data_IF_986319155851
#
_entry.id   IF_986319155851
#
_cell.length_a   1.000
_cell.length_b   1.000
_cell.length_c   1.000
_cell.angle_alpha   90.00
_cell.angle_beta   90.00
_cell.angle_gamma   90.00
#
_symmetry.space_group_name_H-M   'P 1'
#
loop_
_entity.id
_entity.type
_entity.pdbx_description
1 polymer ?
#
# COMPACT_ATOMS: atom_id res chain seq x y z
N UNK A 1 2.40 -64.38 -9.27
CA UNK A 1 1.83 -63.20 -10.56
C UNK A 1 2.45 -61.89 -10.21
N UNK A 2 3.33 -61.47 -10.37
CA UNK A 2 4.32 -60.23 -10.41
C UNK A 2 4.04 -59.33 -11.67
N UNK A 3 3.36 -58.35 -11.71
CA UNK A 3 3.32 -57.06 -12.46
C UNK A 3 4.55 -56.63 -12.19
N UNK A 4 5.59 -57.05 -12.96
CA UNK A 4 6.63 -56.03 -13.30
C UNK A 4 6.34 -54.84 -14.15
N UNK A 5 6.52 -53.75 -13.51
CA UNK A 5 5.92 -52.23 -13.73
C UNK A 5 7.32 -51.61 -14.73
N UNK A 6 7.50 -51.94 -15.88
CA UNK A 6 8.07 -51.77 -16.62
C UNK A 6 8.31 -50.29 -16.99
N UNK A 7 9.10 -49.17 -16.02
CA UNK A 7 8.93 -48.11 -15.94
C UNK A 7 10.13 -47.78 -16.93
N UNK A 8 10.09 -47.15 -18.27
CA UNK A 8 10.53 -46.48 -18.92
C UNK A 8 11.50 -45.66 -18.28
N UNK A 9 12.94 -45.55 -18.77
CA UNK A 9 13.97 -44.24 -18.11
C UNK A 9 13.75 -43.15 -18.31
N UNK A 10 13.46 -43.28 -19.73
CA UNK A 10 12.69 -41.97 -19.93
C UNK A 10 11.65 -41.13 -19.53
N UNK A 11 10.70 -42.02 -19.14
CA UNK A 11 9.68 -41.53 -18.10
C UNK A 11 9.63 -41.10 -17.13
N UNK A 12 10.84 -41.85 -16.11
CA UNK A 12 11.18 -41.59 -14.89
C UNK A 12 12.11 -40.13 -14.63
N UNK A 13 12.86 -40.01 -16.05
CA UNK A 13 13.95 -38.66 -15.94
C UNK A 13 12.94 -37.32 -16.55
N UNK A 14 12.25 -37.78 -17.53
CA UNK A 14 10.90 -36.16 -17.62
C UNK A 14 10.36 -35.78 -16.95
N UNK A 15 9.59 -36.71 -15.38
CA UNK A 15 9.01 -36.85 -14.31
C UNK A 15 9.70 -35.93 -13.54
N UNK A 16 10.91 -36.54 -13.33
CA UNK A 16 11.91 -36.04 -12.36
C UNK A 16 12.34 -34.35 -12.78
N UNK A 17 12.08 -34.12 -14.11
CA UNK A 17 12.18 -32.68 -14.31
C UNK A 17 10.93 -31.88 -14.40
N UNK A 18 10.18 -32.33 -14.45
CA UNK A 18 8.86 -31.94 -14.05
C UNK A 18 9.16 -31.46 -12.94
N UNK A 19 9.07 -32.01 -11.91
CA UNK A 19 9.10 -31.97 -10.67
C UNK A 19 10.27 -31.18 -10.02
N UNK A 20 11.10 -31.08 -10.23
CA UNK A 20 12.52 -29.81 -9.83
C UNK A 20 11.75 -28.45 -10.60
N UNK A 21 11.17 -28.53 -11.39
CA UNK A 21 10.68 -27.42 -12.45
C UNK A 21 9.51 -26.84 -11.73
N UNK A 22 8.57 -27.48 -10.95
CA UNK A 22 7.29 -27.35 -10.17
C UNK A 22 8.32 -26.66 -8.74
N UNK A 23 8.87 -27.72 -7.84
CA UNK A 23 9.30 -27.06 -6.87
C UNK A 23 10.45 -25.73 -7.05
N UNK A 24 10.69 -25.67 -8.37
CA UNK A 24 11.79 -24.11 -8.01
C UNK A 24 10.41 -22.92 -8.37
N UNK A 25 9.49 -23.00 -9.48
CA UNK A 25 8.36 -22.25 -9.45
C UNK A 25 7.14 -22.24 -8.27
N UNK A 26 7.41 -23.17 -7.55
CA UNK A 26 7.05 -22.87 -6.33
C UNK A 26 7.08 -21.41 -5.21
N UNK A 27 8.42 -21.69 -4.60
CA UNK A 27 8.53 -19.92 -4.19
C UNK A 27 8.76 -18.86 -4.58
N UNK A 28 8.88 -18.72 -5.94
CA UNK A 28 8.63 -17.68 -7.19
C UNK A 28 7.18 -17.17 -6.85
N UNK A 29 6.39 -17.71 -6.80
CA UNK A 29 4.86 -17.37 -6.91
C UNK A 29 4.64 -17.04 -5.35
N UNK A 30 5.13 -17.05 -4.51
CA UNK A 30 4.83 -16.64 -2.70
C UNK A 30 5.87 -14.91 -2.57
N UNK A 31 6.45 -14.87 -3.81
CA UNK A 31 7.37 -13.67 -4.04
C UNK A 31 6.46 -12.62 -4.71
N UNK A 32 5.48 -13.27 -5.01
CA UNK A 32 4.57 -12.11 -6.05
C UNK A 32 3.42 -11.34 -5.41
N UNK A 33 2.96 -11.79 -4.18
CA UNK A 33 1.40 -11.38 -3.73
C UNK A 33 2.05 -9.93 -3.12
N UNK A 34 0.79 -9.42 -3.12
CA UNK A 34 1.43 -7.96 -2.41
C UNK A 34 0.98 -7.93 -0.91
N UNK A 35 1.75 -7.21 0.04
CA UNK A 35 1.21 -7.28 1.41
C UNK A 35 -0.02 -6.49 1.83
N UNK A 36 -0.53 -6.11 0.68
CA UNK A 36 -2.45 -6.03 0.88
C UNK A 36 -3.32 -6.98 0.57
N UNK A 37 -2.67 -7.93 -0.37
CA UNK A 37 -3.30 -8.85 -0.68
C UNK A 37 -3.25 -9.94 0.26
N UNK A 38 -2.33 -9.91 0.79
CA UNK A 38 -1.78 -11.32 1.59
C UNK A 38 -2.63 -11.05 2.86
N UNK A 39 -2.96 -9.75 3.54
CA UNK A 39 -3.62 -9.20 4.52
C UNK A 39 -5.51 -8.98 4.56
N UNK A 40 -5.47 -8.91 3.13
CA UNK A 40 -6.79 -8.27 2.93
C UNK A 40 -7.99 -9.28 3.68
N UNK A 41 -7.83 -10.28 3.83
CA UNK A 41 -8.92 -11.12 4.74
C UNK A 41 -8.97 -11.04 6.21
N UNK A 42 -7.67 -11.19 6.55
CA UNK A 42 -7.14 -11.06 7.82
C UNK A 42 -7.63 -10.51 9.23
N UNK A 43 -8.23 -10.91 10.30
CA UNK A 43 -9.03 -10.20 11.40
C UNK A 43 -8.35 -9.02 11.96
N UNK A 44 -7.13 -9.67 12.07
CA UNK A 44 -6.27 -8.32 12.88
C UNK A 44 -5.48 -7.33 12.10
N UNK A 45 -6.45 -7.13 10.85
CA UNK A 45 -5.69 -6.02 9.97
C UNK A 45 -7.09 -5.16 9.71
N UNK A 46 -7.18 -3.83 9.50
CA UNK A 46 -8.28 -3.22 9.28
C UNK A 46 -8.02 -3.37 7.48
N UNK A 47 -8.44 -3.43 6.71
CA UNK A 47 -7.74 -3.32 5.02
C UNK A 47 -8.95 -2.47 4.60
N UNK A 48 -8.48 -1.24 3.99
CA UNK A 48 -9.41 -0.24 3.12
C UNK A 48 -9.28 -0.38 1.48
N UNK A 49 -9.77 -0.51 0.92
CA UNK A 49 -9.60 -0.63 -0.96
C UNK A 49 -10.62 0.39 -2.10
N UNK A 50 -10.34 1.29 -1.61
CA UNK A 50 -11.21 2.44 -2.77
C UNK A 50 -10.63 2.32 -4.16
N UNK A 51 -11.66 1.90 -4.89
CA UNK A 51 -11.45 1.61 -6.77
C UNK A 51 -11.99 3.07 -6.97
N UNK A 52 -11.74 3.52 -8.31
CA UNK A 52 -11.97 4.98 -9.29
C UNK A 52 -13.60 5.28 -8.75
N UNK A 53 -14.12 4.31 -9.17
CA UNK A 53 -15.72 4.63 -9.00
C UNK A 53 -16.61 5.34 -7.64
N UNK A 54 -15.93 4.76 -6.76
CA UNK A 54 -16.02 5.53 -5.54
C UNK A 54 -15.28 7.08 -5.23
N UNK A 55 -14.80 7.32 -5.90
CA UNK A 55 -13.57 8.19 -6.20
C UNK A 55 -14.57 9.76 -6.82
N UNK A 56 -15.00 8.83 -8.29
CA UNK A 56 -16.10 9.69 -8.81
C UNK A 56 -17.24 9.67 -8.40
N UNK A 57 -17.70 9.17 -7.40
CA UNK A 57 -18.96 9.26 -6.85
C UNK A 57 -19.24 10.82 -5.97
N UNK A 58 -17.81 10.41 -5.08
CA UNK A 58 -17.63 11.41 -4.02
C UNK A 58 -17.58 12.71 -4.57
N UNK A 59 -16.60 12.89 -5.85
CA UNK A 59 -16.56 13.90 -6.65
C UNK A 59 -17.91 14.43 -7.16
N UNK A 60 -18.19 14.18 -7.51
CA UNK A 60 -19.88 13.94 -7.76
C UNK A 60 -20.73 14.80 -6.81
N UNK A 61 -20.64 14.39 -5.14
CA UNK A 61 -21.45 14.90 -4.48
C UNK A 61 -21.42 16.17 -3.67
N UNK A 62 -20.04 16.17 -3.78
CA UNK A 62 -19.53 17.22 -3.30
C UNK A 62 -19.33 18.68 -4.24
N UNK A 63 -20.07 18.63 -5.39
CA UNK A 63 -19.80 19.87 -6.37
C UNK A 63 -20.95 20.62 -6.06
N UNK A 64 -20.69 22.00 -5.23
CA UNK A 64 -20.95 23.27 -5.65
C UNK A 64 -20.50 23.79 -6.37
N UNK A 65 -20.14 23.76 -7.67
CA UNK A 65 -18.75 24.03 -8.55
C UNK A 65 -19.01 26.02 -8.89
N UNK A 66 -17.92 26.53 -9.04
CA UNK A 66 -18.27 27.41 -9.90
C UNK A 66 -16.57 28.20 -10.28
N UNK A 67 -15.70 27.55 -9.06
CA UNK A 67 -14.67 28.16 -8.28
C UNK A 67 -13.44 27.03 -9.05
N UNK A 68 -11.95 27.77 -9.30
CA UNK A 68 -10.87 27.16 -9.80
C UNK A 68 -10.20 25.75 -8.80
N UNK A 69 -10.41 26.01 -7.40
CA UNK A 69 -10.11 24.81 -6.74
C UNK A 69 -10.94 23.91 -6.52
N UNK A 70 -11.95 23.73 -6.24
CA UNK A 70 -12.94 22.70 -6.66
C UNK A 70 -12.34 21.98 -7.78
N UNK A 71 -12.19 22.68 -8.63
CA UNK A 71 -11.69 21.92 -10.62
C UNK A 71 -10.45 21.28 -10.31
N UNK A 72 -9.55 21.86 -9.55
CA UNK A 72 -8.39 20.76 -9.36
C UNK A 72 -8.39 19.63 -8.58
N UNK A 73 -9.16 19.90 -7.15
CA UNK A 73 -9.49 18.88 -6.71
C UNK A 73 -10.11 17.60 -7.22
N UNK A 74 -11.13 18.16 -8.13
CA UNK A 74 -12.30 16.95 -8.96
C UNK A 74 -10.86 16.42 -10.18
N UNK A 75 -10.03 16.90 -10.47
CA UNK A 75 -9.10 16.08 -11.67
C UNK A 75 -7.92 15.66 -10.82
N UNK A 76 -7.42 15.78 -9.97
CA UNK A 76 -7.22 15.06 -8.62
C UNK A 76 -7.53 13.78 -7.95
N UNK A 77 -8.62 13.77 -7.82
CA UNK A 77 -9.64 12.47 -7.62
C UNK A 77 -10.14 11.54 -8.69
N UNK A 78 -10.16 12.39 -10.08
CA UNK A 78 -10.24 11.51 -11.00
C UNK A 78 -8.98 11.07 -11.27
N UNK A 79 -7.78 11.18 -10.53
CA UNK A 79 -6.46 10.79 -11.74
C UNK A 79 -6.24 9.29 -10.61
N UNK A 80 -6.81 9.49 -9.40
CA UNK A 80 -6.29 8.34 -8.87
C UNK A 80 -7.38 6.58 -9.10
N UNK A 81 -6.59 5.98 -9.43
CA UNK A 81 -6.51 4.47 -9.65
C UNK A 81 -6.98 3.48 -9.03
N UNK A 82 -6.40 3.86 -7.73
CA UNK A 82 -6.50 2.60 -6.59
C UNK A 82 -6.15 3.39 -4.90
N UNK A 83 -6.69 3.10 -4.25
CA UNK A 83 -6.00 3.80 -2.94
C UNK A 83 -6.56 2.37 -2.17
N UNK A 84 -5.22 1.97 -1.56
CA UNK A 84 -5.14 0.54 -0.65
C UNK A 84 -4.51 0.81 1.14
N UNK A 85 -5.20 0.66 1.51
CA UNK A 85 -4.47 0.53 3.26
C UNK A 85 -4.75 -0.69 3.77
N UNK A 86 -3.77 -0.66 4.44
CA UNK A 86 -3.81 -1.64 5.89
C UNK A 86 -3.54 -0.80 7.59
N UNK A 87 -4.16 -1.35 8.39
CA UNK A 87 -3.92 -1.02 9.99
C UNK A 87 -3.98 -1.98 10.13
N UNK A 88 -3.12 -1.61 11.28
CA UNK A 88 -2.27 -2.92 12.57
C UNK A 88 -2.46 -2.95 13.91
N UNK A 89 -2.63 -3.91 14.83
CA UNK A 89 -2.60 -3.35 15.86
C UNK A 89 -1.40 -4.42 16.15
N UNK A 90 -1.33 -5.84 15.35
CA UNK A 90 -0.82 -6.82 15.87
C UNK A 90 0.38 -6.84 15.27
N UNK A 91 1.79 -7.03 16.26
CA UNK A 91 3.28 -6.61 16.08
C UNK A 91 4.04 -7.58 15.14
N UNK A 92 3.29 -8.83 15.14
CA UNK A 92 3.92 -9.73 13.63
C UNK A 92 3.70 -9.24 12.56
N UNK A 93 2.32 -9.00 12.11
CA UNK A 93 2.30 -8.32 11.46
C UNK A 93 2.74 -6.88 10.71
N UNK A 94 3.05 -6.17 12.35
CA UNK A 94 3.67 -4.99 11.86
C UNK A 94 5.19 -5.20 11.26
N UNK A 95 5.90 -6.29 11.53
CA UNK A 95 6.82 -6.87 11.53
C UNK A 95 7.25 -7.14 9.95
N UNK A 96 6.51 -7.76 9.80
CA UNK A 96 6.20 -8.61 8.63
C UNK A 96 6.39 -7.27 7.28
N UNK A 97 5.22 -6.56 7.68
CA UNK A 97 5.10 -5.37 6.38
C UNK A 97 6.41 -4.40 6.62
N UNK A 98 7.11 -4.17 7.74
CA UNK A 98 8.48 -3.57 7.91
C UNK A 98 9.25 -4.38 6.96
N UNK A 99 9.61 -5.07 6.88
CA UNK A 99 10.42 -6.56 6.02
C UNK A 99 9.58 -5.93 4.94
N UNK A 100 8.42 -5.94 3.78
CA UNK A 100 7.71 -5.81 3.27
C UNK A 100 8.32 -4.59 2.60
N UNK A 101 8.59 -3.22 3.41
CA UNK A 101 8.64 -1.97 2.83
C UNK A 101 10.05 -1.93 2.61
N UNK A 102 10.77 -2.56 3.24
CA UNK A 102 12.31 -3.12 2.81
C UNK A 102 12.75 -2.92 1.31
N UNK A 103 11.95 -4.26 1.26
CA UNK A 103 12.07 -4.77 -0.56
C UNK A 103 11.26 -3.66 -1.67
N UNK A 104 10.05 -3.36 -1.07
CA UNK A 104 8.95 -2.44 -1.81
C UNK A 104 10.02 -1.12 -2.19
N UNK A 105 10.75 -0.75 -1.57
CA UNK A 105 11.13 0.71 -1.85
C UNK A 105 12.61 0.19 -2.26
N UNK A 106 13.00 -0.52 -3.26
CA UNK A 106 13.92 -0.51 -4.44
C UNK A 106 13.77 -0.56 -5.53
N UNK A 107 12.62 0.54 -5.42
CA UNK A 107 12.20 1.01 -7.03
C UNK A 107 11.43 2.74 -7.31
N UNK A 108 11.62 3.38 -5.66
CA UNK A 108 10.65 4.26 -5.36
C UNK A 108 11.62 5.32 -4.72
N UNK A 109 11.46 6.70 -5.11
CA UNK A 109 12.12 7.29 -4.31
C UNK A 109 11.72 7.69 -2.89
N UNK A 110 12.60 7.92 -1.89
CA UNK A 110 12.24 8.61 -0.19
C UNK A 110 11.83 10.21 -1.11
N UNK A 111 10.93 10.30 -0.49
CA UNK A 111 10.60 12.29 -0.46
C UNK A 111 10.95 12.88 0.95
N UNK A 112 10.23 11.87 2.14
CA UNK A 112 10.46 12.49 3.62
C UNK A 112 10.34 11.43 4.32
N UNK A 113 11.29 11.30 5.27
CA UNK A 113 11.53 10.26 6.05
C UNK A 113 11.51 11.35 7.57
N UNK A 114 10.64 10.76 8.70
CA UNK A 114 10.44 11.45 9.85
C UNK A 114 10.92 9.73 11.12
N UNK A 115 11.87 10.17 11.88
CA UNK A 115 12.17 8.97 13.19
C UNK A 115 12.18 9.88 14.36
N UNK A 116 11.28 9.49 15.36
CA UNK A 116 11.00 9.78 16.68
C UNK A 116 10.71 9.69 18.15
N UNK A 117 10.96 8.87 18.81
CA UNK A 117 11.12 7.99 19.95
C UNK A 117 10.65 6.58 19.50
N UNK A 118 11.41 6.35 18.65
CA UNK A 118 10.88 4.73 18.01
C UNK A 118 9.59 4.62 16.97
N UNK A 119 9.06 5.80 16.25
CA UNK A 119 8.29 6.29 15.93
C UNK A 119 9.00 6.49 14.07
N UNK A 120 8.43 5.78 13.20
CA UNK A 120 8.89 6.08 11.60
C UNK A 120 7.64 6.17 10.82
N UNK A 121 8.15 7.46 10.32
CA UNK A 121 7.02 7.90 9.47
C UNK A 121 8.24 8.18 7.97
N UNK A 122 7.70 7.22 6.93
CA UNK A 122 8.15 7.16 5.43
C UNK A 122 7.30 7.92 4.53
N UNK A 123 7.28 8.67 3.21
CA UNK A 123 6.57 8.74 1.94
C UNK A 123 7.70 8.39 1.17
N UNK A 124 7.01 7.57 0.47
CA UNK A 124 7.98 7.32 -0.68
C UNK A 124 6.96 7.51 -2.44
N UNK A 125 7.63 7.90 -3.77
CA UNK A 125 7.05 7.94 -5.05
C UNK A 125 7.45 7.06 -5.96
N UNK A 126 6.81 7.01 -6.76
CA UNK A 126 7.43 6.25 -8.12
C UNK A 126 6.68 7.19 -9.23
N UNK A 127 7.80 7.60 -10.05
CA UNK A 127 8.09 8.55 -10.75
C UNK A 127 7.03 8.87 -11.90
N UNK A 128 6.26 9.14 -12.32
CA UNK A 128 4.90 9.46 -13.60
C UNK A 128 5.35 9.45 -14.88
N UNK A 129 4.95 10.30 -15.47
CA UNK A 129 5.21 10.75 -17.03
C UNK A 129 6.17 11.56 -17.02
N UNK A 130 6.19 12.41 -16.14
CA UNK A 130 7.28 13.75 -15.33
C UNK A 130 7.80 13.82 -14.50
N UNK A 131 8.48 14.87 -13.61
CA UNK A 131 8.58 15.06 -12.71
C UNK A 131 7.84 15.70 -11.40
N UNK A 132 6.58 15.81 -12.44
CA UNK A 132 5.26 16.98 -11.37
C UNK A 132 4.89 15.38 -11.38
N UNK A 133 4.31 14.67 -11.71
CA UNK A 133 3.54 13.12 -11.17
C UNK A 133 4.04 12.68 -11.03
N UNK A 134 3.37 11.51 -10.03
CA UNK A 134 3.71 10.53 -9.73
C UNK A 134 2.46 8.96 -10.06
N UNK A 135 3.42 8.12 -9.95
CA UNK A 135 2.45 6.33 -10.59
C UNK A 135 2.45 6.10 -9.25
N UNK A 136 3.14 6.08 -8.00
CA UNK A 136 2.46 5.43 -6.63
C UNK A 136 3.11 6.21 -6.19
N UNK A 137 2.25 6.32 -4.81
CA UNK A 137 2.59 7.52 -3.41
C UNK A 137 2.69 5.98 -2.38
N UNK A 138 3.13 5.67 -1.58
CA UNK A 138 3.21 5.10 -0.35
C UNK A 138 3.74 5.23 0.65
N UNK A 139 2.56 5.90 1.68
CA UNK A 139 2.84 5.93 3.08
C UNK A 139 2.98 4.63 3.85
N UNK A 140 3.87 5.12 4.83
CA UNK A 140 4.90 4.04 5.98
C UNK A 140 4.79 4.35 7.31
N UNK A 141 3.43 4.35 8.09
CA UNK A 141 4.13 4.50 9.19
C UNK A 141 3.99 3.57 10.47
N UNK A 142 4.78 3.22 11.35
CA UNK A 142 5.33 2.58 11.76
C UNK A 142 5.32 3.06 13.59
N UNK A 143 5.30 1.87 14.93
CA UNK A 143 5.32 2.34 15.91
C UNK A 143 4.79 3.99 16.64
N UNK A 144 3.31 3.95 16.26
CA UNK A 144 2.93 4.33 16.60
C UNK A 144 1.70 4.42 18.21
N UNK A 145 1.88 2.98 18.53
CA UNK A 145 1.17 2.61 19.51
C UNK A 145 1.09 3.06 20.67
N UNK A 146 2.06 4.03 21.07
CA UNK A 146 1.60 4.67 22.07
C UNK A 146 1.04 5.61 22.19
N UNK A 147 0.97 6.43 20.88
CA UNK A 147 0.01 7.78 20.80
C UNK A 147 -1.32 7.38 20.32
N UNK A 148 -1.55 6.25 20.25
CA UNK A 148 -2.89 6.17 19.58
C UNK A 148 -4.01 5.13 20.77
N UNK A 149 -3.51 4.70 22.19
CA UNK A 149 -3.39 4.22 23.26
C UNK A 149 -4.22 5.18 23.96
N UNK A 150 -4.46 6.17 23.94
CA UNK A 150 -5.16 7.23 24.76
C UNK A 150 -6.29 7.69 23.35
N UNK A 151 -6.10 7.83 22.27
CA UNK A 151 -7.00 8.03 21.34
C UNK A 151 -8.46 7.92 21.63
N UNK A 152 -8.77 6.49 22.07
CA UNK A 152 -9.97 5.94 21.70
C UNK A 152 -10.66 5.43 20.26
N UNK A 153 -9.50 5.28 18.99
CA UNK A 153 -9.81 4.69 17.86
C UNK A 153 -10.13 3.33 18.05
N UNK A 154 -12.00 3.84 17.67
CA UNK A 154 -12.70 2.29 17.49
C UNK A 154 -12.91 1.85 16.04
N UNK A 155 -12.54 1.01 15.70
CA UNK A 155 -12.68 0.03 14.45
C UNK A 155 -12.93 -1.08 14.78
N UNK A 156 -14.36 -1.40 13.74
CA UNK A 156 -14.72 -2.38 13.96
C UNK A 156 -15.81 -2.74 15.31
N UNK A 157 -16.07 -1.97 16.30
CA UNK A 157 -16.64 -1.97 17.57
C UNK A 157 -15.56 -2.31 19.00
N UNK A 158 -14.09 -1.93 18.04
CA UNK A 158 -13.33 -2.35 19.04
C UNK A 158 -12.21 -1.02 19.21
N UNK A 159 -11.46 -0.47 20.27
CA UNK A 159 -10.69 0.10 20.99
C UNK A 159 -9.33 -0.77 20.53
N UNK A 160 -8.50 0.37 19.26
CA UNK A 160 -6.95 -0.67 18.16
C UNK A 160 -6.32 0.61 19.12
N UNK A 161 -5.05 -0.20 19.63
CA UNK A 161 -3.94 0.75 19.92
C UNK A 161 -3.02 0.35 18.33
N UNK A 162 -3.47 1.06 17.64
CA UNK A 162 -3.08 1.06 16.13
C UNK A 162 -1.28 1.30 16.53
N UNK A 163 -0.75 0.13 15.74
CA UNK A 163 1.07 -0.19 15.85
C UNK A 163 1.48 0.67 14.37
N UNK A 164 1.13 0.02 13.53
CA UNK A 164 1.60 0.36 12.07
C UNK A 164 0.47 0.77 11.12
N UNK A 165 0.36 1.52 10.10
CA UNK A 165 -0.50 1.64 8.95
C UNK A 165 0.95 2.09 7.27
N UNK A 166 0.10 1.47 6.35
CA UNK A 166 0.47 1.34 4.97
C UNK A 166 -0.80 1.87 4.33
N UNK A 167 -0.18 2.67 3.37
CA UNK A 167 -1.48 3.71 2.61
C UNK A 167 -0.33 3.72 1.13
N UNK A 168 -1.07 2.75 0.35
CA UNK A 168 -0.85 2.96 -1.36
C UNK A 168 -2.01 3.92 -1.92
N UNK A 169 -1.48 4.95 -2.57
CA UNK A 169 -2.28 5.44 -3.40
C UNK A 169 -1.10 5.17 -4.88
N UNK A 170 -2.57 5.17 -6.16
CA UNK A 170 -2.07 4.44 -7.58
C UNK A 170 -2.66 5.36 -8.80
N UNK A 171 -1.90 6.22 -9.80
CA UNK A 171 -2.78 7.04 -10.33
C UNK A 171 -1.81 7.73 -11.29
N UNK A 172 -2.61 9.12 -12.15
CA UNK A 172 -1.47 9.88 -12.35
C UNK A 172 -1.49 11.17 -11.67
N UNK A 173 -0.84 11.02 -10.42
CA UNK A 173 -1.07 12.11 -9.16
C UNK A 173 0.00 13.23 -9.79
N UNK A 174 -0.43 14.73 -9.67
CA UNK A 174 0.19 15.51 -9.44
C UNK A 174 0.51 15.68 -8.32
N UNK A 175 1.71 16.25 -8.36
CA UNK A 175 2.21 16.46 -6.50
C UNK A 175 1.81 18.29 -6.54
N UNK A 176 1.68 18.95 -7.07
CA UNK A 176 1.38 20.22 -7.01
C UNK A 176 -0.24 20.54 -6.34
N UNK A 177 -1.21 19.35 -6.68
CA UNK A 177 -2.28 19.12 -5.71
C UNK A 177 -2.00 18.23 -4.60
N UNK A 178 -1.26 17.51 -4.42
CA UNK A 178 -1.23 16.74 -2.81
C UNK A 178 -1.16 18.35 -1.87
N UNK A 179 -0.05 18.85 -1.63
CA UNK A 179 0.06 19.92 -1.00
C UNK A 179 -1.68 20.90 -1.01
N UNK A 180 -2.40 21.36 -1.47
CA UNK A 180 -3.30 21.46 -1.41
C UNK A 180 -4.60 20.19 -0.51
N UNK A 181 -3.90 19.47 -1.07
CA UNK A 181 -5.07 18.42 -0.04
C UNK A 181 -3.87 18.16 1.47
N UNK A 182 -3.52 18.07 1.99
CA UNK A 182 -2.35 17.91 2.95
C UNK A 182 -2.86 19.39 3.86
N UNK A 183 -3.00 20.49 3.18
CA UNK A 183 -3.61 22.01 3.78
C UNK A 183 -5.19 21.47 4.62
N UNK A 184 -6.00 21.15 3.11
CA UNK A 184 -7.24 20.97 3.34
C UNK A 184 -7.84 19.75 5.08
N UNK A 185 -6.69 18.80 4.75
CA UNK A 185 -6.37 17.46 5.75
C UNK A 185 -5.94 18.17 7.00
N UNK A 186 -5.41 19.00 7.35
CA UNK A 186 -4.99 19.42 8.75
C UNK A 186 -3.65 18.39 9.02
N UNK A 187 -3.02 18.21 7.72
CA UNK A 187 -1.98 16.98 8.35
C UNK A 187 -0.67 17.64 8.49
N UNK A 188 -0.24 17.61 10.04
CA UNK A 188 1.23 18.24 9.94
C UNK A 188 2.57 17.96 9.08
N UNK A 189 3.19 19.24 8.42
CA UNK A 189 4.40 19.14 7.58
C UNK A 189 3.72 19.34 6.79
N UNK A 190 2.67 19.29 5.86
CA UNK A 190 1.84 19.85 4.43
C UNK A 190 2.44 21.16 3.44
N UNK A 191 2.73 22.03 4.38
CA UNK A 191 2.86 23.64 4.24
C UNK A 191 4.87 23.82 3.97
N UNK A 192 5.46 22.31 4.28
CA UNK A 192 6.63 22.51 3.47
C UNK A 192 6.49 22.00 1.96
N UNK A 193 5.69 21.20 1.96
CA UNK A 193 5.83 21.10 0.01
C UNK A 193 5.46 22.39 -0.99
N UNK A 194 5.04 23.51 -0.82
CA UNK A 194 4.81 24.59 -0.91
C UNK A 194 5.76 25.51 -1.71
N UNK A 195 7.18 24.66 -1.79
CA UNK A 195 8.59 25.50 -1.55
C UNK A 195 9.36 24.58 -2.17
N UNK A 196 9.45 24.03 -4.01
CA UNK A 196 10.56 23.80 -4.77
C UNK A 196 10.00 24.18 -6.17
#
# INVERSE_FOLDING_TARGET
MNTTINKNPETMTKKIILFALIMVLLPASMMAQSIFDKYSENPDVTYVNIKPKMFQMLAKLDISTDDAESQAYLNMVNSITSFKTIITDDKAIAADISKWMTSKQGGLDELMEVKDDGREVKFYVKEGRDADHVKELLIFVNGIGNLTKDANIEINGKNREIETVVALLTGDIDLNEISKLTSKMNIPGGEHLKNK
#
